data_IF_583136123337
#
_entry.id   IF_583136123337
#
_cell.length_a   1.000
_cell.length_b   1.000
_cell.length_c   1.000
_cell.angle_alpha   90.00
_cell.angle_beta   90.00
_cell.angle_gamma   90.00
#
_symmetry.space_group_name_H-M   'P 1'
#
loop_
_entity.id
_entity.type
_entity.pdbx_description
1 polymer ?
#
# COMPACT_ATOMS: atom_id res chain seq x y z
N UNK A 1 2.97 -69.05 7.68
CA UNK A 1 2.34 -69.41 6.45
C UNK A 1 0.67 -68.16 6.12
N UNK A 2 1.58 -67.49 5.54
CA UNK A 2 0.83 -66.85 4.21
C UNK A 2 -0.78 -66.98 5.00
N UNK A 3 -1.37 -65.58 3.85
CA UNK A 3 -1.50 -64.35 3.62
C UNK A 3 -2.24 -63.06 3.78
N UNK A 4 -2.18 -62.23 3.26
CA UNK A 4 -1.81 -61.15 2.66
C UNK A 4 -3.67 -60.44 2.58
N UNK A 5 -3.79 -59.37 2.78
CA UNK A 5 -3.95 -58.22 2.01
C UNK A 5 -4.09 -56.64 2.52
N UNK A 6 -3.78 -55.84 1.88
CA UNK A 6 -3.81 -54.23 1.43
C UNK A 6 -4.15 -53.52 3.15
N UNK A 7 -2.74 -52.40 3.01
CA UNK A 7 -2.93 -50.97 3.13
C UNK A 7 -3.53 -50.07 2.80
N UNK A 8 -4.49 -49.52 3.29
CA UNK A 8 -4.19 -47.97 2.98
C UNK A 8 -4.97 -47.07 4.52
N UNK A 9 -4.16 -46.95 5.13
CA UNK A 9 -4.11 -45.99 6.18
C UNK A 9 -4.14 -44.41 5.51
N UNK A 10 -5.21 -44.05 5.26
CA UNK A 10 -5.15 -42.32 4.55
C UNK A 10 -6.07 -41.43 5.61
N UNK A 11 -5.75 -40.38 5.93
CA UNK A 11 -6.69 -39.34 6.07
C UNK A 11 -8.89 -40.00 6.82
N UNK A 12 -8.52 -38.95 8.07
CA UNK A 12 -8.56 -37.84 8.22
C UNK A 12 -9.98 -38.01 8.87
N UNK A 13 -10.29 -37.95 9.77
CA UNK A 13 -11.71 -37.78 10.90
C UNK A 13 -11.77 -36.21 11.05
N UNK A 14 -12.58 -35.72 10.09
CA UNK A 14 -12.66 -33.81 10.19
C UNK A 14 -14.15 -33.43 9.46
N UNK A 15 -14.71 -34.89 8.96
CA UNK A 15 -16.34 -34.15 8.30
C UNK A 15 -17.44 -33.98 9.44
N UNK A 16 -17.68 -34.54 10.66
CA UNK A 16 -18.78 -34.79 11.15
C UNK A 16 -19.36 -33.72 12.05
N UNK A 17 -19.48 -32.83 11.70
CA UNK A 17 -20.34 -31.85 12.57
C UNK A 17 -20.99 -30.77 11.46
N UNK A 18 -22.28 -30.64 11.12
CA UNK A 18 -23.16 -30.42 11.58
C UNK A 18 -24.04 -30.38 10.84
N UNK A 19 -25.23 -31.99 11.04
CA UNK A 19 -26.36 -31.66 10.43
C UNK A 19 -27.42 -31.06 11.76
N UNK A 20 -28.37 -30.21 10.99
CA UNK A 20 -29.81 -30.19 11.89
C UNK A 20 -29.79 -28.10 12.75
N UNK A 21 -30.75 -27.48 12.08
CA UNK A 21 -32.00 -27.59 11.85
C UNK A 21 -32.21 -26.89 10.62
N UNK A 22 -33.34 -27.59 9.71
CA UNK A 22 -34.36 -27.34 8.94
C UNK A 22 -35.84 -26.84 9.14
N UNK A 23 -36.70 -26.21 9.84
CA UNK A 23 -38.01 -26.16 10.24
C UNK A 23 -38.30 -26.19 8.41
N UNK A 24 -39.52 -26.93 8.24
CA UNK A 24 -40.23 -27.42 6.99
C UNK A 24 -41.20 -26.42 7.37
N UNK A 25 -41.61 -25.16 6.96
CA UNK A 25 -42.62 -24.51 6.18
C UNK A 25 -43.05 -24.50 4.74
N UNK A 26 -44.40 -24.94 4.50
CA UNK A 26 -45.29 -24.45 3.57
C UNK A 26 -45.16 -23.41 2.16
N UNK A 27 -45.18 -23.78 1.00
CA UNK A 27 -45.39 -23.16 -0.05
C UNK A 27 -45.60 -21.36 -0.02
N UNK A 28 -44.12 -21.58 -0.89
CA UNK A 28 -44.11 -20.17 -1.29
C UNK A 28 -43.21 -20.62 -3.06
N UNK A 29 -43.55 -20.44 -4.63
CA UNK A 29 -43.01 -20.09 -5.01
C UNK A 29 -41.12 -20.10 -5.23
N UNK A 30 -40.65 -20.40 -4.50
CA UNK A 30 -39.14 -19.40 -3.63
C UNK A 30 -38.26 -19.52 -5.73
N UNK A 31 -38.35 -17.81 -5.96
CA UNK A 31 -37.81 -17.26 -6.99
C UNK A 31 -36.25 -18.43 -6.84
N UNK A 32 -36.01 -18.77 -7.76
CA UNK A 32 -34.67 -19.63 -8.42
C UNK A 32 -34.00 -18.90 -9.10
N UNK A 33 -32.85 -18.14 -8.61
CA UNK A 33 -32.13 -17.29 -9.33
C UNK A 33 -31.35 -18.53 -10.58
N UNK A 34 -31.02 -18.50 -11.73
CA UNK A 34 -31.04 -19.45 -12.84
C UNK A 34 -29.15 -19.33 -12.42
N UNK A 35 -28.68 -18.03 -11.72
CA UNK A 35 -27.18 -18.16 -11.02
C UNK A 35 -27.03 -17.19 -9.95
N UNK A 36 -26.41 -17.72 -8.88
CA UNK A 36 -25.96 -16.59 -7.74
C UNK A 36 -25.01 -16.63 -7.86
N UNK A 37 -24.03 -15.10 -8.23
CA UNK A 37 -22.91 -14.93 -7.69
C UNK A 37 -22.59 -14.50 -6.33
N UNK A 38 -21.76 -14.80 -5.59
CA UNK A 38 -21.50 -14.43 -3.78
C UNK A 38 -20.51 -13.58 -3.98
N UNK A 39 -20.47 -12.31 -3.38
CA UNK A 39 -18.90 -11.69 -3.40
C UNK A 39 -19.24 -10.90 -2.22
N UNK A 40 -17.91 -11.43 -1.14
CA UNK A 40 -17.91 -10.98 0.29
C UNK A 40 -16.90 -10.04 0.22
N UNK A 41 -17.14 -8.88 0.40
CA UNK A 41 -16.24 -7.62 0.67
C UNK A 41 -16.60 -7.46 2.23
N UNK A 42 -15.27 -7.91 2.44
CA UNK A 42 -14.84 -7.62 4.40
C UNK A 42 -14.03 -6.36 4.59
N UNK A 43 -14.05 -5.35 5.06
CA UNK A 43 -13.53 -3.99 5.59
C UNK A 43 -13.49 -3.79 7.29
N UNK A 44 -12.36 -3.40 7.83
CA UNK A 44 -12.35 -3.01 9.09
C UNK A 44 -12.86 -1.62 9.49
N UNK A 45 -13.18 -0.86 8.35
CA UNK A 45 -13.59 0.52 8.33
C UNK A 45 -14.70 1.03 7.60
N UNK A 46 -15.51 1.25 8.70
CA UNK A 46 -17.04 1.86 8.28
C UNK A 46 -17.56 2.75 7.42
N UNK A 47 -16.41 4.09 6.97
CA UNK A 47 -16.46 4.95 6.50
C UNK A 47 -16.17 4.54 4.54
N UNK A 48 -15.41 3.74 4.97
CA UNK A 48 -15.11 3.00 3.80
C UNK A 48 -16.07 1.80 2.90
N UNK A 49 -16.50 0.89 3.79
CA UNK A 49 -17.90 0.38 3.31
C UNK A 49 -19.07 1.36 3.21
N UNK A 50 -19.45 2.50 3.60
CA UNK A 50 -20.03 3.50 3.22
C UNK A 50 -20.19 4.17 1.96
N UNK A 51 -18.65 4.34 1.68
CA UNK A 51 -18.26 4.76 0.02
C UNK A 51 -18.52 4.09 -1.01
N UNK A 52 -18.05 2.92 -0.61
CA UNK A 52 -18.45 2.04 -1.50
C UNK A 52 -19.88 1.28 -1.57
N UNK A 53 -20.39 1.29 -0.78
CA UNK A 53 -22.26 1.48 -1.06
C UNK A 53 -22.90 2.46 -1.54
N UNK A 54 -22.22 3.49 -1.36
CA UNK A 54 -22.69 5.09 -2.37
C UNK A 54 -22.10 5.20 -3.50
N UNK A 55 -21.04 4.27 -4.29
CA UNK A 55 -20.32 4.52 -5.12
C UNK A 55 -21.52 3.27 -5.95
N UNK A 56 -21.89 1.96 -5.34
CA UNK A 56 -22.56 1.06 -6.26
C UNK A 56 -23.92 1.83 -6.35
N UNK A 57 -24.66 2.11 -5.67
CA UNK A 57 -25.99 2.54 -5.79
C UNK A 57 -25.94 3.97 -6.95
N UNK A 58 -24.86 4.36 -6.86
CA UNK A 58 -24.89 5.24 -7.77
C UNK A 58 -24.47 4.73 -9.50
N UNK A 59 -24.57 3.38 -9.57
CA UNK A 59 -24.28 2.12 -10.73
C UNK A 59 -25.52 1.94 -10.99
N UNK A 60 -26.82 1.74 -9.88
CA UNK A 60 -27.94 1.25 -9.76
C UNK A 60 -27.76 -0.26 -9.42
N UNK A 61 -27.01 -0.33 -8.60
CA UNK A 61 -26.83 -1.67 -8.39
C UNK A 61 -27.04 -1.93 -6.09
N UNK A 62 -28.29 -1.72 -5.77
CA UNK A 62 -29.01 -1.98 -4.29
C UNK A 62 -28.61 -2.51 -3.43
N UNK A 63 -27.89 -2.40 -2.17
CA UNK A 63 -27.27 -2.79 -1.14
C UNK A 63 -28.64 -2.72 -0.17
N UNK A 64 -28.95 -4.09 0.27
CA UNK A 64 -29.67 -4.64 1.22
C UNK A 64 -29.07 -5.13 2.63
N UNK A 65 -29.51 -4.55 3.54
CA UNK A 65 -28.74 -4.84 4.67
C UNK A 65 -29.86 -5.86 5.68
N UNK A 66 -29.05 -7.05 5.66
CA UNK A 66 -29.97 -8.61 6.86
C UNK A 66 -29.66 -7.92 8.18
N UNK A 67 -30.72 -8.80 8.77
CA UNK A 67 -30.61 -8.18 10.34
C UNK A 67 -29.34 -8.86 11.26
N UNK A 68 -28.25 -9.47 10.62
CA UNK A 68 -27.09 -9.82 10.81
C UNK A 68 -25.88 -9.00 10.66
N UNK A 69 -26.24 -7.60 10.21
CA UNK A 69 -25.84 -6.10 9.38
C UNK A 69 -24.79 -6.75 8.37
N UNK A 70 -25.42 -8.03 7.29
CA UNK A 70 -24.86 -8.55 6.09
C UNK A 70 -25.48 -7.43 5.22
N UNK A 71 -24.69 -6.84 4.01
CA UNK A 71 -24.83 -6.18 2.86
C UNK A 71 -25.11 -7.20 1.43
N UNK A 72 -26.59 -7.13 1.29
CA UNK A 72 -26.50 -7.91 0.01
C UNK A 72 -26.85 -7.31 -1.04
N UNK A 73 -25.85 -7.28 -2.08
CA UNK A 73 -25.92 -6.30 -3.24
C UNK A 73 -26.39 -6.75 -4.34
N UNK A 74 -28.33 -6.10 -4.78
CA UNK A 74 -29.02 -6.51 -5.87
C UNK A 74 -28.83 -6.13 -6.92
N UNK A 75 -28.54 -5.93 -8.43
CA UNK A 75 -28.98 -5.91 -9.67
C UNK A 75 -29.85 -6.28 -10.42
N UNK A 76 -30.29 -5.15 -11.09
CA UNK A 76 -31.24 -5.18 -12.37
C UNK A 76 -31.08 -6.20 -13.16
N UNK A 77 -31.66 -7.93 -13.11
CA UNK A 77 -31.32 -8.79 -13.66
C UNK A 77 -32.38 -9.30 -15.03
N UNK A 78 -33.66 -8.30 -15.29
CA UNK A 78 -34.34 -8.79 -16.29
C UNK A 78 -34.30 -8.81 -17.21
N UNK A 79 -33.04 -8.60 -17.75
CA UNK A 79 -32.49 -8.49 -19.53
C UNK A 79 -31.61 -10.44 -19.33
N UNK A 80 -31.82 -10.81 -18.32
CA UNK A 80 -30.83 -12.54 -17.65
C UNK A 80 -29.93 -12.17 -17.11
N UNK A 81 -29.71 -13.29 -16.63
CA UNK A 81 -28.15 -13.40 -15.63
C UNK A 81 -27.00 -13.16 -16.34
N UNK A 82 -26.98 -13.29 -17.96
CA UNK A 82 -25.79 -12.79 -18.57
C UNK A 82 -25.60 -11.62 -18.37
N UNK A 83 -26.83 -10.89 -18.81
CA UNK A 83 -26.27 -9.61 -18.49
C UNK A 83 -26.13 -9.01 -17.26
N UNK A 84 -26.54 -9.52 -16.34
CA UNK A 84 -26.84 -9.20 -14.53
C UNK A 84 -24.99 -9.09 -14.94
N UNK A 85 -24.67 -10.43 -14.88
CA UNK A 85 -23.06 -10.79 -14.68
C UNK A 85 -22.28 -10.09 -15.60
N UNK A 86 -22.59 -9.94 -16.47
CA UNK A 86 -21.64 -9.33 -17.72
C UNK A 86 -21.30 -7.47 -16.71
N UNK A 87 -22.56 -7.24 -16.80
CA UNK A 87 -22.60 -5.30 -16.05
C UNK A 87 -21.93 -5.08 -14.70
N UNK A 88 -21.73 -6.28 -14.15
CA UNK A 88 -21.32 -6.65 -12.49
C UNK A 88 -19.47 -6.81 -13.10
N UNK A 89 -19.57 -7.23 -13.58
CA UNK A 89 -17.90 -7.41 -13.98
C UNK A 89 -17.18 -6.35 -15.06
N UNK A 90 -17.99 -5.95 -15.95
CA UNK A 90 -17.57 -4.17 -16.47
C UNK A 90 -17.63 -3.03 -15.02
N UNK A 91 -18.12 -3.32 -14.14
CA UNK A 91 -18.07 -2.71 -12.85
C UNK A 91 -16.98 -2.81 -12.11
N UNK A 92 -16.55 -3.84 -12.03
CA UNK A 92 -15.87 -4.76 -11.39
C UNK A 92 -14.46 -4.08 -11.90
N UNK A 93 -14.35 -4.45 -13.51
CA UNK A 93 -12.95 -3.80 -14.39
C UNK A 93 -12.92 -2.55 -13.77
N UNK A 94 -14.18 -1.59 -13.84
CA UNK A 94 -13.51 -0.35 -13.87
C UNK A 94 -13.10 0.19 -12.59
N UNK A 95 -13.62 -0.68 -11.02
CA UNK A 95 -13.42 -0.43 -10.04
C UNK A 95 -12.14 -0.75 -9.97
N UNK A 96 -11.61 -2.16 -10.22
CA UNK A 96 -10.41 -2.67 -10.35
C UNK A 96 -8.91 -1.52 -10.81
N UNK A 97 -9.62 -0.99 -12.24
CA UNK A 97 -8.88 -0.10 -13.19
C UNK A 97 -8.56 1.31 -12.10
N UNK A 98 -9.48 1.81 -11.69
CA UNK A 98 -9.77 3.00 -11.48
C UNK A 98 -8.82 2.69 -10.29
N UNK A 99 -8.95 1.83 -8.95
CA UNK A 99 -8.29 1.58 -7.95
C UNK A 99 -6.76 1.67 -7.85
N UNK A 100 -6.29 0.71 -9.09
CA UNK A 100 -4.93 0.45 -9.35
C UNK A 100 -4.53 1.71 -9.70
N UNK A 101 -5.31 2.83 -10.51
CA UNK A 101 -4.86 4.05 -10.89
C UNK A 101 -4.20 4.76 -9.71
N UNK A 102 -5.69 4.51 -9.05
CA UNK A 102 -5.52 5.21 -7.66
C UNK A 102 -4.32 4.82 -6.75
N UNK A 103 -3.50 3.83 -6.60
CA UNK A 103 -2.69 3.71 -5.93
C UNK A 103 -1.23 3.72 -6.88
N UNK A 104 -1.57 3.36 -8.24
CA UNK A 104 0.01 4.00 -8.84
C UNK A 104 -0.22 5.57 -9.16
N UNK A 105 -0.77 6.22 -8.55
CA UNK A 105 -0.84 7.77 -8.44
C UNK A 105 -0.51 8.33 -7.24
N UNK A 106 -0.76 7.38 -6.24
CA UNK A 106 -0.04 7.17 -4.89
C UNK A 106 1.22 7.04 -4.88
N UNK A 107 1.86 5.68 -5.14
CA UNK A 107 2.94 5.10 -5.37
C UNK A 107 3.82 6.34 -6.20
N UNK A 108 3.41 6.81 -7.13
CA UNK A 108 3.79 7.96 -8.03
C UNK A 108 4.39 9.31 -7.46
N UNK A 109 3.28 9.61 -6.42
CA UNK A 109 3.59 10.53 -5.43
C UNK A 109 4.75 10.36 -4.69
N UNK A 110 4.37 9.33 -4.00
CA UNK A 110 5.81 8.85 -2.82
C UNK A 110 6.94 9.06 -3.58
N UNK A 111 7.34 8.21 -4.55
CA UNK A 111 8.40 8.28 -5.51
C UNK A 111 8.73 9.63 -5.92
N UNK A 112 7.83 10.58 -6.28
CA UNK A 112 8.07 12.13 -6.65
C UNK A 112 8.32 13.55 -5.09
N UNK A 113 7.92 12.54 -4.30
CA UNK A 113 8.20 13.19 -2.98
C UNK A 113 9.69 12.76 -2.61
N UNK A 114 10.51 11.36 -2.53
CA UNK A 114 11.36 11.07 -2.33
C UNK A 114 12.82 11.81 -3.46
N UNK A 115 12.22 11.79 -4.43
CA UNK A 115 13.36 12.22 -5.59
C UNK A 115 13.01 13.95 -5.15
N UNK A 116 12.14 14.54 -4.57
CA UNK A 116 12.41 15.93 -4.44
C UNK A 116 13.05 16.34 -3.34
N UNK A 117 13.04 15.39 -2.72
CA UNK A 117 13.96 15.66 -0.79
C UNK A 117 15.25 15.25 -1.28
N UNK A 118 15.61 14.02 -2.02
CA UNK A 118 16.88 13.72 -2.33
C UNK A 118 17.74 14.66 -3.21
N UNK A 119 16.84 15.25 -4.51
CA UNK A 119 17.59 16.17 -5.23
C UNK A 119 17.86 17.37 -4.31
N UNK A 120 17.15 17.96 -3.60
CA UNK A 120 16.96 19.23 -2.34
C UNK A 120 18.33 18.71 -1.63
N UNK A 121 18.59 17.82 -1.10
CA UNK A 121 19.74 17.53 -0.70
C UNK A 121 21.19 17.47 -1.70
N UNK A 122 21.06 17.36 -2.79
CA UNK A 122 22.02 17.07 -3.67
C UNK A 122 22.53 15.53 -3.97
N UNK A 123 22.39 14.25 -3.20
CA UNK A 123 22.82 13.13 -3.84
C UNK A 123 23.69 13.02 -4.99
N UNK A 124 24.45 12.19 -4.96
CA UNK A 124 24.74 12.31 -6.83
C UNK A 124 24.16 10.86 -6.76
N UNK A 125 23.17 11.13 -7.82
CA UNK A 125 22.35 9.63 -8.49
C UNK A 125 23.66 8.17 -8.96
N UNK A 126 24.49 8.09 -9.54
CA UNK A 126 25.46 7.56 -9.96
C UNK A 126 26.03 6.68 -8.91
N UNK A 127 25.92 7.06 -7.34
CA UNK A 127 26.19 6.17 -6.46
C UNK A 127 25.09 5.08 -5.98
N UNK A 128 25.78 3.75 -6.24
CA UNK A 128 25.02 2.58 -5.81
C UNK A 128 24.30 2.89 -4.14
N UNK A 129 24.68 3.44 -3.50
CA UNK A 129 24.37 3.70 -2.22
C UNK A 129 22.87 4.87 -2.31
N UNK A 130 22.57 5.46 -3.06
CA UNK A 130 21.49 6.16 -4.08
C UNK A 130 20.51 5.55 -4.13
N UNK A 131 20.54 4.51 -4.90
CA UNK A 131 19.63 3.53 -5.37
C UNK A 131 19.09 2.76 -4.25
N UNK A 132 20.28 2.50 -3.31
CA UNK A 132 19.61 1.63 -2.05
C UNK A 132 18.85 2.31 -1.00
N UNK A 133 19.34 3.64 -1.08
CA UNK A 133 18.81 4.57 0.04
C UNK A 133 16.97 5.05 -0.25
N UNK A 134 16.74 5.27 -1.78
CA UNK A 134 15.97 5.16 -2.66
C UNK A 134 14.14 4.40 -2.18
N UNK A 135 15.17 3.23 -2.53
CA UNK A 135 14.32 1.93 -2.10
C UNK A 135 13.48 1.41 -0.50
N UNK A 136 15.08 1.92 0.22
CA UNK A 136 15.17 2.14 1.36
C UNK A 136 13.94 2.96 1.95
N UNK A 137 14.08 4.18 1.79
CA UNK A 137 12.97 5.34 2.38
C UNK A 137 11.12 5.03 1.41
N UNK A 138 11.35 4.51 0.33
CA UNK A 138 9.79 3.73 -0.20
C UNK A 138 9.20 2.62 0.63
N UNK A 139 10.36 1.76 1.07
CA UNK A 139 10.13 0.62 2.13
C UNK A 139 9.47 1.24 3.29
N UNK A 140 9.83 1.75 3.93
CA UNK A 140 10.12 2.43 5.18
C UNK A 140 9.26 3.45 5.05
N UNK A 141 8.25 4.36 4.36
CA UNK A 141 7.21 4.88 4.03
C UNK A 141 6.20 3.81 4.15
N UNK A 142 6.19 2.59 3.29
CA UNK A 142 4.74 1.31 3.53
C UNK A 142 4.61 1.40 4.57
N UNK A 143 5.99 1.01 5.93
CA UNK A 143 5.88 0.07 7.16
C UNK A 143 7.18 1.08 7.41
N UNK A 144 6.84 1.87 8.79
CA UNK A 144 7.90 2.67 9.41
C UNK A 144 8.36 1.60 10.14
N UNK A 145 7.41 0.66 10.64
CA UNK A 145 8.51 -0.10 11.74
C UNK A 145 9.60 -0.68 11.52
N UNK A 146 9.64 -1.17 10.13
CA UNK A 146 11.63 -0.99 9.06
C UNK A 146 12.49 -0.70 9.91
N UNK A 147 12.27 0.62 9.92
CA UNK A 147 13.16 1.58 10.87
C UNK A 147 13.95 1.61 12.23
N UNK A 148 13.42 0.20 12.97
CA UNK A 148 13.50 -0.28 14.28
C UNK A 148 13.54 -1.48 14.38
N UNK A 149 14.27 -2.64 14.74
CA UNK A 149 15.86 -2.16 14.01
C UNK A 149 16.18 -2.44 12.76
N UNK A 150 16.91 -1.06 11.45
CA UNK A 150 16.83 -1.37 10.20
C UNK A 150 17.90 -2.46 9.40
N UNK A 151 18.99 -2.70 10.74
CA UNK A 151 20.10 -3.62 10.23
C UNK A 151 19.32 -5.34 10.25
N UNK A 152 18.23 -5.72 11.38
CA UNK A 152 17.62 -6.67 11.37
C UNK A 152 16.50 -7.15 10.35
N UNK A 153 15.99 -5.68 9.84
CA UNK A 153 14.80 -5.93 9.04
C UNK A 153 14.70 -5.64 7.95
N UNK A 154 15.20 -4.02 7.79
CA UNK A 154 14.97 -3.47 6.46
C UNK A 154 16.35 -3.77 5.54
N UNK A 155 17.63 -3.70 6.08
CA UNK A 155 18.67 -4.35 5.58
C UNK A 155 18.58 -5.59 4.77
N UNK A 156 18.48 -6.86 5.40
CA UNK A 156 17.85 -8.00 4.74
C UNK A 156 16.97 -7.92 3.56
N UNK A 157 15.69 -7.17 3.68
CA UNK A 157 15.14 -6.81 2.29
C UNK A 157 16.13 -6.20 1.13
N UNK A 158 16.59 -5.32 1.42
CA UNK A 158 17.03 -4.47 0.60
C UNK A 158 18.15 -5.46 -0.06
N UNK A 159 19.26 -6.48 1.07
CA UNK A 159 20.10 -7.01 0.37
C UNK A 159 19.70 -8.70 -0.57
N UNK A 160 18.39 -8.79 -0.18
CA UNK A 160 17.13 -10.13 -1.01
C UNK A 160 17.15 -9.25 -2.56
N UNK A 161 16.82 -7.98 -2.26
CA UNK A 161 16.61 -7.46 -3.72
C UNK A 161 17.56 -7.16 -4.39
N UNK A 162 18.59 -6.39 -4.29
CA UNK A 162 19.58 -5.83 -5.01
C UNK A 162 20.54 -6.94 -5.10
N UNK A 163 20.59 -7.82 -4.73
CA UNK A 163 21.31 -9.24 -4.19
C UNK A 163 22.96 -9.12 -4.02
N UNK A 164 22.96 -7.73 -2.78
CA UNK A 164 24.63 -7.59 -2.01
C UNK A 164 24.40 -8.27 -0.52
N UNK A 165 25.16 -7.85 -0.14
CA UNK A 165 25.22 -8.59 1.47
C UNK A 165 25.43 -7.55 2.35
N UNK A 166 24.85 -7.62 3.58
CA UNK A 166 24.70 -6.34 4.27
C UNK A 166 25.95 -5.54 4.60
N UNK A 167 27.08 -5.66 4.71
CA UNK A 167 28.25 -5.32 4.95
C UNK A 167 28.35 -4.03 3.66
N UNK A 168 27.93 -4.62 2.49
CA UNK A 168 27.74 -3.90 1.47
C UNK A 168 26.84 -2.98 1.36
N UNK A 169 25.60 -2.66 1.77
CA UNK A 169 25.00 -2.13 2.09
C UNK A 169 25.44 -1.35 2.96
N UNK A 170 25.81 -1.31 3.96
CA UNK A 170 26.28 -0.26 4.90
C UNK A 170 27.54 0.28 4.60
N UNK A 171 28.46 -0.48 3.76
CA UNK A 171 29.67 0.70 2.98
C UNK A 171 29.15 1.52 2.17
N UNK A 172 28.02 1.21 1.44
CA UNK A 172 27.64 2.10 -0.08
C UNK A 172 27.22 3.13 0.74
N UNK A 173 26.05 2.96 1.81
CA UNK A 173 25.08 4.09 2.35
C UNK A 173 26.33 5.41 3.12
N UNK A 174 27.33 4.70 3.86
CA UNK A 174 28.20 5.35 4.55
C UNK A 174 29.16 5.90 3.34
N UNK A 175 29.75 5.53 2.56
CA UNK A 175 30.23 6.24 1.43
C UNK A 175 29.50 7.31 0.58
N UNK A 176 27.97 7.05 0.37
CA UNK A 176 27.20 8.24 -0.12
C UNK A 176 27.15 9.35 0.79
N UNK A 177 26.80 8.98 2.56
CA UNK A 177 26.73 10.06 3.31
C UNK A 177 27.90 10.98 3.42
N UNK A 178 29.10 10.53 3.02
CA UNK A 178 30.37 11.15 3.54
C UNK A 178 30.43 11.71 2.28
N UNK A 179 30.27 11.37 1.32
CA UNK A 179 30.61 11.79 -0.27
C UNK A 179 29.61 13.66 -0.04
N UNK A 180 28.11 12.94 0.31
CA UNK A 180 27.32 14.32 0.67
C UNK A 180 28.09 15.73 1.50
N UNK A 181 28.72 15.23 2.23
CA UNK A 181 28.80 16.18 3.49
C UNK A 181 30.54 16.76 2.92
N UNK A 182 31.22 15.97 2.36
CA UNK A 182 32.58 16.57 1.65
C UNK A 182 32.01 17.53 0.72
N UNK A 183 30.50 17.31 -0.13
CA UNK A 183 30.21 18.18 -0.89
C UNK A 183 29.74 19.51 -0.55
N UNK A 184 29.34 19.63 0.53
CA UNK A 184 28.17 20.04 1.55
C UNK A 184 29.66 21.15 2.06
N UNK A 185 30.94 20.82 2.73
CA UNK A 185 32.06 21.36 3.30
C UNK A 185 32.34 22.26 1.84
N UNK A 186 33.10 21.71 0.85
CA UNK A 186 33.45 22.16 -0.55
C UNK A 186 32.80 23.51 -0.79
N UNK A 187 31.37 23.20 -0.27
CA UNK A 187 30.27 24.25 -1.20
C UNK A 187 30.45 25.56 0.05
N UNK A 188 30.25 25.79 1.11
CA UNK A 188 30.33 26.30 2.31
C UNK A 188 31.87 27.24 1.92
N UNK A 189 32.95 26.11 2.19
CA UNK A 189 34.57 26.10 1.20
C UNK A 189 34.85 27.49 0.19
N UNK A 190 34.01 27.72 -0.64
CA UNK A 190 33.48 28.14 -1.74
C UNK A 190 32.86 29.25 -1.68
N UNK A 191 32.14 29.51 -0.25
CA UNK A 191 31.09 31.13 -0.04
C UNK A 191 30.16 31.00 -1.14
N UNK A 192 29.78 29.45 -1.24
CA UNK A 192 28.25 28.99 -2.36
C UNK A 192 27.50 30.16 -1.08
N UNK A 193 26.39 30.86 -1.69
CA UNK A 193 25.30 31.50 -0.50
C UNK A 193 24.16 30.17 0.04
N UNK A 194 24.26 30.09 0.81
CA UNK A 194 22.76 28.64 1.11
C UNK A 194 21.78 28.38 0.79
N UNK A 195 21.45 29.76 0.36
CA UNK A 195 20.40 29.72 -0.73
C UNK A 195 19.97 28.64 -1.56
N UNK A 196 21.33 28.57 -2.55
CA UNK A 196 21.03 27.70 -3.56
C UNK A 196 21.15 26.10 -3.29
N UNK A 197 21.07 25.51 -2.32
CA UNK A 197 20.57 24.21 -1.86
C UNK A 197 19.70 24.45 -0.91
N UNK A 198 18.68 23.47 -0.88
CA UNK A 198 17.11 23.43 -0.44
C UNK A 198 17.41 22.69 0.83
N UNK A 199 18.40 21.80 1.02
CA UNK A 199 18.48 21.02 2.61
C UNK A 199 19.95 20.66 2.68
N UNK A 200 20.17 21.27 3.98
CA UNK A 200 21.69 21.12 4.43
C UNK A 200 21.95 20.01 5.44
N UNK A 201 22.58 19.11 5.05
CA UNK A 201 22.56 17.38 6.01
C UNK A 201 22.86 18.19 7.42
N UNK A 202 24.60 18.49 6.84
CA UNK A 202 25.23 19.01 8.40
C UNK A 202 25.01 19.98 9.33
N UNK A 203 24.08 20.40 9.03
CA UNK A 203 23.60 22.17 9.43
C UNK A 203 22.40 21.64 10.25
N UNK A 204 21.34 20.86 10.03
CA UNK A 204 20.12 19.78 10.01
C UNK A 204 20.18 19.23 11.38
N UNK A 205 21.40 18.67 11.59
CA UNK A 205 22.12 17.52 12.49
C UNK A 205 22.47 18.32 14.05
N UNK A 206 21.67 18.07 15.18
CA UNK A 206 21.82 18.60 16.30
C UNK A 206 22.73 18.02 17.00
N UNK A 207 23.00 16.63 16.91
CA UNK A 207 23.23 15.52 17.75
C UNK A 207 24.70 15.16 16.96
N UNK A 208 25.65 15.84 16.36
CA UNK A 208 27.31 15.95 15.76
C UNK A 208 26.83 15.13 14.47
N UNK A 209 28.13 14.40 14.42
CA UNK A 209 28.53 13.91 12.97
C UNK A 209 27.51 12.79 12.09
N UNK A 210 26.32 13.55 11.55
CA UNK A 210 25.10 12.04 11.08
C UNK A 210 25.65 10.25 10.86
N UNK A 211 25.17 9.80 11.18
CA UNK A 211 25.02 8.23 11.04
C UNK A 211 24.18 7.80 9.58
N UNK A 212 24.37 7.07 9.04
CA UNK A 212 23.65 6.14 8.24
C UNK A 212 22.10 5.76 8.46
N UNK A 213 22.29 5.25 9.65
CA UNK A 213 20.83 5.24 10.32
C UNK A 213 20.72 6.79 10.90
N UNK A 214 20.65 7.53 11.50
CA UNK A 214 20.13 8.60 11.92
C UNK A 214 19.49 9.98 10.31
N UNK A 215 20.84 9.32 9.54
CA UNK A 215 20.48 10.19 8.19
C UNK A 215 19.13 9.46 7.35
N UNK A 216 19.05 8.10 7.43
CA UNK A 216 17.87 7.30 6.48
C UNK A 216 16.58 7.66 7.77
N UNK A 217 16.50 7.93 8.45
CA UNK A 217 14.96 7.57 10.15
C UNK A 217 15.12 9.89 9.37
N UNK A 218 15.80 10.71 9.64
CA UNK A 218 15.59 11.91 8.79
C UNK A 218 14.87 12.10 8.13
N UNK A 219 15.51 11.56 6.71
CA UNK A 219 14.92 11.51 5.18
C UNK A 219 13.17 11.05 5.32
N UNK A 220 13.17 9.88 6.09
CA UNK A 220 11.99 9.11 5.77
C UNK A 220 11.21 10.02 6.92
N UNK A 221 11.55 10.77 7.58
CA UNK A 221 10.13 11.55 8.60
C UNK A 221 10.08 13.15 7.55
N UNK A 222 11.39 13.27 6.82
CA UNK A 222 11.12 14.47 5.59
C UNK A 222 9.97 14.36 4.87
N UNK A 223 9.88 12.98 3.73
CA UNK A 223 9.56 12.38 3.36
C UNK A 223 7.88 12.30 3.36
N UNK A 224 7.81 11.57 4.84
CA UNK A 224 6.48 11.94 5.71
C UNK A 224 5.30 12.76 5.51
N UNK A 225 6.18 14.14 6.05
CA UNK A 225 6.01 15.55 6.12
C UNK A 225 5.54 16.36 5.22
N UNK A 226 6.39 16.13 4.02
CA UNK A 226 6.34 16.44 2.47
C UNK A 226 5.34 15.93 2.18
N UNK A 227 4.72 15.00 2.11
CA UNK A 227 4.21 13.69 1.72
C UNK A 227 2.14 14.29 2.13
N UNK A 228 2.18 14.29 3.70
CA UNK A 228 1.40 14.72 4.23
C UNK A 228 1.41 16.30 3.95
N UNK A 229 1.84 17.40 3.68
CA UNK A 229 1.90 18.97 3.46
C UNK A 229 1.15 18.46 1.79
N UNK A 230 1.46 17.97 0.81
CA UNK A 230 1.10 17.90 -0.56
C UNK A 230 -0.11 17.39 -0.87
N UNK A 231 -0.34 16.55 0.46
CA UNK A 231 -2.13 15.83 0.73
C UNK A 231 -3.05 16.89 1.05
N UNK A 232 -2.59 17.78 2.08
CA UNK A 232 -3.24 18.27 2.70
C UNK A 232 -3.67 19.79 1.75
N UNK A 233 -2.71 19.98 0.85
CA UNK A 233 -2.64 21.08 -0.24
C UNK A 233 -3.65 20.38 -1.09
N UNK A 234 -3.34 19.52 -1.60
CA UNK A 234 -4.71 18.81 -2.46
C UNK A 234 -6.36 18.78 -1.84
N UNK A 235 -6.59 18.73 -0.80
CA UNK A 235 -7.68 17.97 -0.18
C UNK A 235 -7.95 19.85 -0.11
N UNK A 236 -7.68 20.82 0.37
CA UNK A 236 -7.97 22.34 0.26
C UNK A 236 -7.77 22.79 -1.12
N UNK A 237 -7.47 22.24 -1.84
CA UNK A 237 -7.92 22.94 -3.17
C UNK A 237 -8.98 21.98 -3.94
N UNK A 238 -9.16 21.08 -3.40
CA UNK A 238 -10.70 20.15 -3.84
C UNK A 238 -12.05 20.74 -3.32
N UNK A 239 -11.49 21.05 -2.25
CA UNK A 239 -12.79 21.62 -1.22
C UNK A 239 -12.97 23.08 -2.01
N UNK A 240 -11.88 23.62 -2.00
CA UNK A 240 -12.29 25.47 -2.69
C UNK A 240 -12.62 25.30 -4.19
N UNK A 241 -12.52 24.23 -4.50
CA UNK A 241 -13.25 24.20 -5.78
C UNK A 241 -14.69 23.88 -6.07
N UNK A 242 -15.32 22.73 -4.95
CA UNK A 242 -16.42 22.62 -4.79
C UNK A 242 -17.25 23.73 -4.55
N UNK A 243 -16.77 24.68 -3.18
CA UNK A 243 -17.63 25.76 -3.01
C UNK A 243 -18.09 26.94 -3.24
N UNK A 244 -17.06 26.82 -4.81
CA UNK A 244 -17.42 27.34 -6.43
C UNK A 244 -18.13 27.18 -7.37
N UNK A 245 -18.69 25.93 -6.95
CA UNK A 245 -20.00 25.21 -7.74
C UNK A 245 -20.97 25.44 -7.57
#
# INVERSE_FOLDING_TARGET
MIAEEHIDMITEHRDSFIYFQRPESTKEPAFKPDAVVQILLTASDSELLGNVNRHLCKQGIMGLFDMSGRVQYILDGRKGASFAANKFSAFSDFATLSFQESIAEGDCAVDNCIDTILRGYGFRTRLRGYALLKRMLRLTFADPALLRPATKRLYPQIAKEFRVNLPQIERNMRYMTQTLLADEEAALSQGVPLSSKKYWLSQDDKEGRPTVITTLVKLHNQVVSEYKLRLSQKYKTALNKEKRR
#
